data_IF_722794731398
#
_entry.id   IF_722794731398
#
_cell.length_a   1.000
_cell.length_b   1.000
_cell.length_c   1.000
_cell.angle_alpha   90.00
_cell.angle_beta   90.00
_cell.angle_gamma   90.00
#
_symmetry.space_group_name_H-M   'P 1'
#
loop_
_entity.id
_entity.type
_entity.pdbx_description
1 polymer ?
#
# COMPACT_ATOMS: atom_id res chain seq x y z
N UNK A 1 13.08 12.71 0.06
CA UNK A 1 12.39 12.03 0.74
C UNK A 1 11.66 10.49 0.70
N UNK A 2 12.22 9.94 -0.70
CA UNK A 2 11.65 8.41 -0.72
C UNK A 2 13.00 7.96 -0.27
N UNK A 3 14.05 8.26 -0.16
CA UNK A 3 15.39 6.85 0.61
C UNK A 3 14.53 6.80 1.88
N UNK A 4 14.32 7.88 2.60
CA UNK A 4 13.73 7.27 3.87
C UNK A 4 12.91 6.26 4.08
N UNK A 5 11.23 6.58 3.45
CA UNK A 5 10.54 5.69 3.45
C UNK A 5 11.27 3.98 2.78
N UNK A 6 12.30 4.19 2.00
CA UNK A 6 12.54 3.19 1.93
C UNK A 6 13.80 2.11 2.91
N UNK A 7 13.92 2.99 3.75
CA UNK A 7 14.73 2.64 4.72
C UNK A 7 13.78 1.86 5.80
N UNK A 8 12.68 2.77 6.09
CA UNK A 8 12.23 2.23 7.02
C UNK A 8 11.02 1.09 6.34
N UNK A 9 10.70 0.81 4.92
CA UNK A 9 9.89 -0.08 4.40
C UNK A 9 11.01 -1.43 4.80
N UNK A 10 12.37 -1.39 4.25
CA UNK A 10 13.32 -2.72 4.33
C UNK A 10 13.44 -3.08 6.17
N UNK A 11 12.92 -2.11 6.72
CA UNK A 11 13.25 -2.54 8.42
C UNK A 11 12.19 -3.24 8.61
N UNK A 12 10.93 -3.11 8.37
CA UNK A 12 9.72 -4.02 8.95
C UNK A 12 9.67 -5.33 7.91
N UNK A 13 10.07 -5.24 6.32
CA UNK A 13 10.26 -6.51 5.49
C UNK A 13 11.32 -7.54 6.39
N UNK A 14 12.12 -7.27 7.14
CA UNK A 14 12.93 -8.10 7.68
C UNK A 14 12.94 -8.38 9.12
N UNK A 15 12.51 -7.56 9.59
CA UNK A 15 12.01 -7.56 11.15
C UNK A 15 10.54 -7.56 11.65
N UNK A 16 10.09 -6.66 11.12
CA UNK A 16 8.69 -6.57 11.19
C UNK A 16 7.52 -7.78 11.52
N UNK A 17 6.95 -7.88 12.90
CA UNK A 17 5.76 -9.04 12.50
C UNK A 17 4.47 -8.67 11.88
N UNK A 18 4.02 -9.32 11.25
CA UNK A 18 2.28 -9.04 11.07
C UNK A 18 1.01 -9.71 12.05
N UNK A 19 0.51 -8.38 11.90
CA UNK A 19 -0.95 -8.58 12.79
C UNK A 19 -2.10 -8.31 12.40
N UNK A 20 -3.46 -8.67 12.41
CA UNK A 20 -4.59 -8.41 11.80
C UNK A 20 -5.06 -6.82 12.91
N UNK A 21 -5.44 -5.57 12.03
CA UNK A 21 -5.54 -4.64 12.09
C UNK A 21 -7.27 -4.33 12.32
N UNK A 22 -7.74 -3.53 12.84
CA UNK A 22 -8.86 -3.07 12.10
C UNK A 22 -9.04 -1.43 12.37
N UNK A 23 -9.53 -0.64 10.65
CA UNK A 23 -9.46 0.95 10.95
C UNK A 23 -10.52 1.21 12.35
N UNK A 24 -9.98 1.91 13.02
CA UNK A 24 -10.75 2.44 14.09
C UNK A 24 -11.19 3.91 13.92
N UNK A 25 -10.45 4.60 13.52
CA UNK A 25 -11.09 6.05 12.61
C UNK A 25 -10.53 6.31 11.49
N UNK A 26 -10.79 7.02 10.80
CA UNK A 26 -9.98 8.02 9.83
C UNK A 26 -9.68 9.94 10.21
N UNK A 27 -8.43 10.01 10.08
CA UNK A 27 -8.12 11.55 10.18
C UNK A 27 -7.96 11.74 8.63
N UNK A 28 -8.55 12.71 8.90
CA UNK A 28 -8.80 14.33 7.62
C UNK A 28 -7.98 15.23 7.46
N UNK A 29 -6.68 14.91 6.99
CA UNK A 29 -6.30 16.20 6.34
C UNK A 29 -6.35 17.22 4.87
N UNK A 30 -6.79 18.43 5.34
CA UNK A 30 -7.49 19.23 4.09
C UNK A 30 -6.25 20.04 3.53
N UNK A 31 -5.92 20.30 2.17
CA UNK A 31 -5.58 20.96 1.34
C UNK A 31 -6.24 22.01 0.54
N UNK A 32 -6.11 22.55 -0.05
CA UNK A 32 -6.26 23.56 -0.78
C UNK A 32 -7.46 23.18 -2.20
N UNK A 33 -7.10 21.86 -2.41
CA UNK A 33 -8.04 21.53 -3.40
C UNK A 33 -8.82 20.31 -2.75
N UNK A 34 -8.75 19.95 -1.60
CA UNK A 34 -9.25 19.12 -1.29
C UNK A 34 -8.98 18.09 0.11
N UNK A 35 -9.02 17.10 0.51
CA UNK A 35 -7.92 16.31 1.21
C UNK A 35 -8.04 15.14 1.40
N UNK A 36 -7.54 14.27 1.92
CA UNK A 36 -7.16 13.12 2.07
C UNK A 36 -7.15 12.43 3.68
N UNK A 37 -7.50 11.30 3.17
CA UNK A 37 -7.71 10.48 5.06
C UNK A 37 -6.80 9.56 5.25
N UNK A 38 -6.64 9.57 6.54
CA UNK A 38 -5.32 9.13 7.05
C UNK A 38 -5.99 7.86 8.21
N UNK A 39 -6.48 6.25 7.41
CA UNK A 39 -6.93 5.21 8.65
C UNK A 39 -5.99 5.49 9.87
N UNK A 40 -6.61 5.36 10.48
CA UNK A 40 -6.09 4.82 12.07
C UNK A 40 -6.16 3.57 12.28
N UNK A 41 -5.91 2.44 12.69
CA UNK A 41 -5.84 0.95 12.67
C UNK A 41 -5.55 1.21 14.22
N UNK A 42 -6.15 -0.41 14.66
CA UNK A 42 -5.73 -0.73 15.94
C UNK A 42 -5.73 -1.92 15.39
N UNK A 43 -4.68 -2.87 16.44
CA UNK A 43 -4.46 -4.21 16.08
C UNK A 43 -3.47 -4.81 18.04
N UNK A 44 -3.55 -6.03 18.01
CA UNK A 44 -3.55 -6.58 19.07
C UNK A 44 -1.59 -7.14 18.57
N UNK A 45 -0.47 -6.39 19.82
CA UNK A 45 0.78 -7.04 19.73
C UNK A 45 0.67 -9.00 19.67
N UNK A 46 1.76 -9.20 19.82
CA UNK A 46 2.29 -10.76 19.91
C UNK A 46 2.34 -10.49 21.82
N UNK A 47 3.03 -9.25 22.39
CA UNK A 47 3.07 -9.32 23.91
C UNK A 47 1.65 -8.71 24.35
N UNK A 48 0.25 -8.94 23.25
CA UNK A 48 -0.90 -8.78 23.74
C UNK A 48 -1.16 -7.31 24.07
N UNK A 49 -0.66 -6.39 23.67
CA UNK A 49 -0.47 -4.77 23.96
C UNK A 49 -1.27 -4.49 22.46
N UNK A 50 -2.57 -3.99 23.21
CA UNK A 50 -3.48 -2.53 21.78
C UNK A 50 -2.54 -1.67 21.47
N UNK A 51 -2.37 -1.91 20.25
CA UNK A 51 -1.80 -0.78 19.70
C UNK A 51 -2.87 0.55 18.83
N UNK A 52 -2.76 1.92 18.79
CA UNK A 52 -3.75 2.50 18.09
C UNK A 52 -2.48 3.59 17.17
N UNK A 53 -3.09 3.38 16.25
CA UNK A 53 -1.27 4.02 15.31
C UNK A 53 -2.16 4.66 14.19
N UNK A 54 -2.18 5.93 13.90
CA UNK A 54 -2.19 6.39 12.31
C UNK A 54 -1.17 5.92 11.26
N UNK A 55 -1.62 5.44 10.30
CA UNK A 55 -1.30 4.63 8.93
C UNK A 55 -0.45 6.36 8.21
N UNK A 56 0.77 5.99 7.55
CA UNK A 56 1.58 7.21 6.87
C UNK A 56 1.07 7.26 5.49
N UNK A 57 -0.53 6.24 5.25
CA UNK A 57 -0.73 6.33 3.72
C UNK A 57 -2.22 6.84 3.68
N UNK A 58 -2.80 8.13 2.92
CA UNK A 58 -3.74 8.40 3.16
C UNK A 58 -4.62 7.89 2.25
N UNK A 59 -5.91 7.92 1.92
CA UNK A 59 -6.80 7.51 0.75
C UNK A 59 -7.73 8.50 0.90
N UNK A 60 -8.31 8.20 -0.40
CA UNK A 60 -9.78 9.05 -1.06
C UNK A 60 -10.67 8.52 -1.85
N UNK A 61 -11.78 7.99 -1.70
CA UNK A 61 -12.42 7.93 -0.43
C UNK A 61 -12.09 7.25 1.17
N UNK A 62 -12.63 7.51 2.04
CA UNK A 62 -12.01 7.35 3.50
C UNK A 62 -12.49 5.53 3.80
N UNK A 63 -11.85 5.16 4.44
CA UNK A 63 -11.51 3.49 4.75
C UNK A 63 -12.63 3.56 5.40
N UNK A 64 -13.65 2.56 5.84
CA UNK A 64 -14.37 2.26 6.30
C UNK A 64 -13.86 1.65 7.72
N UNK A 65 -14.78 2.55 8.91
CA UNK A 65 -14.40 1.72 10.13
C UNK A 65 -14.73 0.38 10.16
N UNK A 66 -13.92 -0.20 11.37
CA UNK A 66 -14.24 -1.60 11.22
C UNK A 66 -13.41 -2.71 10.22
N UNK A 67 -13.22 -2.44 8.58
CA UNK A 67 -12.37 -2.99 8.07
C UNK A 67 -11.32 -3.62 8.60
N UNK A 68 -11.38 -4.96 7.63
CA UNK A 68 -9.46 -5.51 8.52
C UNK A 68 -8.94 -5.78 7.65
N UNK A 69 -7.55 -5.38 7.57
CA UNK A 69 -6.41 -5.00 7.23
C UNK A 69 -5.39 -5.88 7.66
N UNK A 70 -3.92 -6.46 7.24
CA UNK A 70 -2.91 -6.79 7.56
C UNK A 70 -2.04 -6.14 7.63
N UNK A 71 -1.27 -5.41 8.59
CA UNK A 71 -0.27 -4.49 9.05
C UNK A 71 0.83 -5.85 9.87
N UNK A 72 1.96 -4.97 9.14
CA UNK A 72 3.38 -5.47 9.79
C UNK A 72 3.97 -3.66 10.76
N UNK A 73 4.03 -4.68 11.73
CA UNK A 73 4.64 -3.14 12.94
C UNK A 73 5.80 -4.05 13.42
N UNK A 74 6.88 -2.74 13.92
CA UNK A 74 7.96 -3.36 14.42
C UNK A 74 7.91 -3.91 15.22
N UNK A 75 8.52 -4.83 16.02
CA UNK A 75 8.19 -5.49 17.85
C UNK A 75 9.14 -4.63 18.72
N UNK A 76 9.87 -4.29 18.14
CA UNK A 76 11.15 -2.90 19.18
C UNK A 76 10.35 -2.21 19.39
N UNK A 77 9.26 -1.45 18.42
CA UNK A 77 8.72 -0.25 18.37
C UNK A 77 7.70 -0.27 17.99
N UNK A 78 6.47 -0.74 18.38
CA UNK A 78 4.93 -0.96 17.34
C UNK A 78 4.52 -0.06 17.58
N UNK A 79 4.61 1.35 17.29
CA UNK A 79 4.18 2.41 17.12
C UNK A 79 4.45 2.96 15.63
N UNK A 80 5.66 2.03 15.01
CA UNK A 80 5.69 2.20 13.54
C UNK A 80 4.98 0.33 13.17
N UNK A 81 4.11 1.41 11.98
CA UNK A 81 3.29 0.63 11.72
C UNK A 81 2.88 0.34 10.33
N UNK A 82 3.16 -0.49 8.77
CA UNK A 82 2.54 -0.02 7.75
C UNK A 82 2.04 -1.71 7.56
N UNK A 83 0.68 -0.90 6.21
CA UNK A 83 0.13 -1.89 5.60
C UNK A 83 0.56 -2.41 5.04
N UNK A 84 0.45 -3.85 5.21
CA UNK A 84 1.14 -5.34 4.74
C UNK A 84 0.24 -4.75 3.17
N UNK A 85 0.88 -4.00 2.65
CA UNK A 85 0.29 -4.02 1.03
C UNK A 85 0.83 -5.01 0.13
N UNK A 86 0.25 -6.50 0.07
CA UNK A 86 0.83 -7.52 -0.36
C UNK A 86 0.27 -7.14 -2.46
N UNK A 87 -0.74 -6.12 -2.48
CA UNK A 87 -1.67 -6.07 -3.54
C UNK A 87 -0.58 -4.71 -3.95
N UNK A 88 -0.32 -3.63 -3.35
CA UNK A 88 1.03 -2.87 -3.76
C UNK A 88 2.04 -3.01 -4.27
N UNK A 89 3.01 -4.71 -3.24
CA UNK A 89 4.22 -4.73 -3.64
C UNK A 89 4.16 -5.63 -4.21
N UNK A 90 3.27 -6.69 -4.47
CA UNK A 90 3.06 -7.73 -5.53
C UNK A 90 2.48 -7.92 -6.88
N UNK A 91 1.08 -7.05 -6.43
CA UNK A 91 0.26 -7.30 -7.54
C UNK A 91 0.68 -5.95 -8.72
N UNK A 92 0.16 -4.96 -7.84
CA UNK A 92 0.85 -3.29 -8.87
C UNK A 92 1.75 -3.39 -9.73
N UNK A 93 2.98 -3.85 -9.69
CA UNK A 93 4.11 -4.17 -10.12
C UNK A 93 3.95 -5.34 -11.18
N UNK A 94 3.40 -6.87 -10.93
CA UNK A 94 2.94 -7.42 -11.96
C UNK A 94 1.76 -6.84 -12.98
N UNK A 95 1.16 -6.23 -12.39
CA UNK A 95 -0.16 -5.35 -13.67
C UNK A 95 0.49 -4.60 -14.72
N UNK A 96 1.51 -4.12 -13.90
CA UNK A 96 2.21 -2.73 -14.45
C UNK A 96 3.34 -3.49 -15.72
N UNK A 97 4.25 -4.82 -15.60
CA UNK A 97 4.84 -5.24 -16.27
C UNK A 97 4.01 -6.12 -17.53
N UNK A 98 2.69 -6.50 -17.24
CA UNK A 98 1.74 -7.51 -17.67
C UNK A 98 1.60 -6.25 -19.05
N UNK A 99 1.22 -5.12 -18.04
CA UNK A 99 0.80 -3.66 -19.45
C UNK A 99 1.62 -3.35 -20.22
N UNK A 100 2.92 -4.04 -19.48
CA UNK A 100 4.19 -2.90 -20.39
C UNK A 100 4.43 -4.45 -21.28
N UNK A 101 3.96 -5.40 -21.43
CA UNK A 101 4.54 -6.55 -21.84
C UNK A 101 3.66 -6.44 -23.24
N UNK A 102 2.11 -6.01 -23.16
CA UNK A 102 1.04 -6.38 -23.97
C UNK A 102 1.48 -5.09 -24.82
N UNK A 103 1.90 -4.00 -24.12
CA UNK A 103 2.06 -2.87 -25.32
C UNK A 103 3.48 -2.96 -26.03
N UNK A 104 4.32 -3.82 -26.05
CA UNK A 104 5.23 -4.46 -26.15
C UNK A 104 4.77 -4.90 -27.87
N UNK A 105 4.07 -6.61 -27.51
CA UNK A 105 3.68 -6.75 -28.18
C UNK A 105 2.83 -7.04 -29.55
N UNK A 106 1.91 -5.85 -29.34
CA UNK A 106 0.68 -4.82 -29.62
C UNK A 106 1.68 -3.97 -30.45
N UNK A 107 2.91 -3.31 -29.92
CA UNK A 107 3.72 -2.55 -31.38
C UNK A 107 4.50 -3.60 -32.28
N UNK A 108 4.93 -4.67 -32.02
CA UNK A 108 5.91 -5.85 -32.38
C UNK A 108 4.78 -6.26 -33.36
N UNK A 109 3.89 -6.52 -33.28
CA UNK A 109 2.65 -6.86 -34.39
C UNK A 109 2.11 -6.01 -35.10
N UNK A 110 2.42 -4.90 -35.21
CA UNK A 110 1.85 -3.70 -35.99
C UNK A 110 2.97 -3.41 -37.03
N UNK A 111 4.39 -3.35 -36.26
CA UNK A 111 5.84 -2.95 -37.13
C UNK A 111 5.79 -4.62 -37.85
N UNK A 112 5.49 -5.75 -37.81
CA UNK A 112 5.19 -6.78 -38.45
C UNK A 112 4.33 -6.76 -39.59
N UNK A 113 3.37 -6.44 -39.50
CA UNK A 113 2.69 -6.09 -40.76
C UNK A 113 1.00 -7.11 -40.20
N UNK A 114 1.41 -7.68 -39.09
CA UNK A 114 0.62 -8.85 -38.80
C UNK A 114 -1.18 -7.80 -38.51
N UNK A 115 -1.18 -6.90 -38.07
CA UNK A 115 -2.42 -6.35 -37.63
C UNK A 115 -2.29 -4.95 -38.06
N UNK A 116 -3.17 -4.18 -39.12
CA UNK A 116 -3.48 -2.92 -39.36
C UNK A 116 -4.76 -2.33 -38.66
N UNK A 117 -4.02 -1.54 -37.88
CA UNK A 117 -5.38 -0.73 -36.90
C UNK A 117 -5.24 1.30 -37.07
N UNK A 118 -3.98 1.18 -37.72
CA UNK A 118 -4.10 3.02 -38.04
C UNK A 118 -4.05 2.97 -39.67
N UNK A 119 -5.53 3.98 -39.93
CA UNK A 119 -5.77 3.85 -41.31
C UNK A 119 -4.93 4.38 -42.18
#
# INVERSE_FOLDING_TARGET
MGVYFWQKGSHLLKHGKKAQAVVFSNNFEASDNGGVYYPVVRFLTDKQEWITQELNFGTNPKKPEGTKLQVIYDPENPTEVQIDSTFMLEILPRIFAALGVMGLVFVTLEVLEIINTIP
#
